data_IF_767048613529
#
_entry.id   IF_767048613529
#
_cell.length_a   1.000
_cell.length_b   1.000
_cell.length_c   1.000
_cell.angle_alpha   90.00
_cell.angle_beta   90.00
_cell.angle_gamma   90.00
#
_symmetry.space_group_name_H-M   'P 1'
#
loop_
_entity.id
_entity.type
_entity.pdbx_description
1 polymer ?
#
# COMPACT_ATOMS: atom_id res chain seq x y z
N UNK A 1 -13.74 -17.01 9.66
CA UNK A 1 -13.18 -18.10 8.32
C UNK A 1 -12.67 -19.20 8.99
N UNK A 2 -12.79 -20.64 9.06
CA UNK A 2 -12.57 -21.47 10.32
C UNK A 2 -11.29 -22.22 9.78
N UNK A 3 -9.78 -21.81 10.39
CA UNK A 3 -8.45 -22.05 9.94
C UNK A 3 -8.46 -23.56 10.71
N UNK A 4 -8.04 -24.63 9.86
CA UNK A 4 -8.25 -26.12 10.27
C UNK A 4 -6.48 -26.11 11.21
N UNK A 5 -5.37 -25.53 10.24
CA UNK A 5 -4.08 -25.64 10.67
C UNK A 5 -3.35 -23.99 11.22
N UNK A 6 -3.97 -23.98 12.44
CA UNK A 6 -3.46 -22.14 12.75
C UNK A 6 -2.46 -22.20 13.64
N UNK A 7 -1.08 -21.92 13.02
CA UNK A 7 0.14 -21.65 13.67
C UNK A 7 0.19 -20.39 14.51
N UNK A 8 0.81 -20.74 15.33
CA UNK A 8 1.70 -19.98 16.44
C UNK A 8 2.84 -19.41 16.12
N UNK A 9 3.61 -17.77 15.25
CA UNK A 9 4.35 -17.48 15.03
C UNK A 9 4.78 -16.31 16.28
N UNK A 10 6.22 -16.74 16.78
CA UNK A 10 6.65 -15.69 17.92
C UNK A 10 7.02 -14.71 16.80
N UNK A 11 7.35 -13.30 16.81
CA UNK A 11 7.70 -12.00 16.11
C UNK A 11 9.37 -12.34 16.34
N UNK A 12 10.52 -11.85 15.08
CA UNK A 12 11.60 -12.00 15.45
C UNK A 12 12.06 -10.43 14.94
N UNK A 13 13.21 -10.26 15.13
CA UNK A 13 14.24 -9.20 14.81
C UNK A 13 13.82 -9.26 13.13
N UNK A 14 13.66 -7.94 12.11
CA UNK A 14 13.37 -7.98 11.03
C UNK A 14 11.95 -8.88 10.45
N UNK A 15 10.69 -9.41 11.06
CA UNK A 15 9.44 -9.67 10.67
C UNK A 15 8.60 -8.47 10.41
N UNK A 16 8.34 -9.00 9.36
CA UNK A 16 7.15 -8.01 8.81
C UNK A 16 5.65 -8.86 8.57
N UNK A 17 4.76 -8.38 8.46
CA UNK A 17 3.41 -9.10 7.96
C UNK A 17 3.55 -9.39 6.64
N UNK A 18 4.28 -8.83 5.84
CA UNK A 18 4.30 -8.50 4.60
C UNK A 18 5.55 -10.01 4.09
N UNK A 19 6.67 -10.09 5.22
CA UNK A 19 7.34 -11.04 4.90
C UNK A 19 6.69 -12.54 5.67
N UNK A 20 5.97 -12.50 6.74
CA UNK A 20 5.17 -13.85 7.35
C UNK A 20 4.07 -13.99 6.26
N UNK A 21 3.01 -13.34 5.58
CA UNK A 21 2.30 -13.79 4.89
C UNK A 21 3.47 -14.57 3.71
N UNK A 22 4.56 -13.80 3.32
CA UNK A 22 4.82 -14.71 2.10
C UNK A 22 5.40 -15.89 2.71
N UNK A 23 5.66 -16.01 3.98
CA UNK A 23 6.56 -17.48 4.54
C UNK A 23 5.64 -18.35 4.52
N UNK A 24 4.03 -17.95 5.10
CA UNK A 24 3.06 -18.34 5.31
C UNK A 24 1.97 -18.68 4.04
N UNK A 25 2.26 -18.65 2.97
CA UNK A 25 1.73 -18.55 1.72
C UNK A 25 0.15 -18.19 2.11
N UNK A 26 -0.04 -16.82 2.87
CA UNK A 26 -1.09 -16.08 3.61
C UNK A 26 -1.17 -14.96 2.86
N UNK A 27 -2.28 -14.00 3.31
CA UNK A 27 -2.23 -12.48 3.09
C UNK A 27 -2.23 -11.86 4.11
N UNK A 28 -1.58 -10.30 3.54
CA UNK A 28 -1.33 -9.51 5.08
C UNK A 28 -2.82 -8.68 5.32
N UNK A 29 -3.84 -9.09 4.77
CA UNK A 29 -5.01 -8.63 5.33
C UNK A 29 -5.63 -10.03 5.79
N UNK A 30 -5.35 -10.70 5.43
CA UNK A 30 -5.51 -12.64 6.35
C UNK A 30 -4.73 -12.37 8.00
N UNK A 31 -3.51 -12.26 8.17
CA UNK A 31 -2.64 -12.23 9.29
C UNK A 31 -3.32 -11.07 10.71
N UNK A 32 -3.94 -9.57 9.82
CA UNK A 32 -4.31 -8.31 10.63
C UNK A 32 -6.07 -9.40 10.86
N UNK A 33 -6.73 -9.48 10.24
CA UNK A 33 -8.12 -10.72 10.54
C UNK A 33 -8.09 -11.45 11.85
N UNK A 34 -6.85 -11.91 11.28
CA UNK A 34 -6.70 -13.35 12.55
C UNK A 34 -5.94 -12.84 13.74
N UNK A 35 -5.79 -11.61 14.08
CA UNK A 35 -4.71 -10.99 14.97
C UNK A 35 -5.78 -9.84 15.83
N UNK A 36 -6.99 -9.54 15.98
CA UNK A 36 -7.54 -8.47 16.23
C UNK A 36 -6.69 -7.91 17.45
N UNK A 37 -6.64 -6.43 17.57
CA UNK A 37 -5.62 -5.65 18.42
C UNK A 37 -4.33 -5.38 18.39
N UNK A 38 -3.84 -6.30 17.44
CA UNK A 38 -2.47 -6.55 17.00
C UNK A 38 -2.38 -5.10 16.42
N UNK A 39 -1.18 -4.17 16.50
CA UNK A 39 -0.70 -3.43 15.98
C UNK A 39 0.10 -3.52 14.49
N UNK A 40 -0.66 -3.59 13.25
CA UNK A 40 0.66 -4.43 12.42
C UNK A 40 1.70 -3.48 12.25
N UNK A 41 2.14 -2.43 11.64
CA UNK A 41 3.07 -1.44 11.87
C UNK A 41 3.78 -1.23 13.17
N UNK A 42 3.70 -2.06 14.14
CA UNK A 42 4.33 -2.31 15.42
C UNK A 42 4.28 -3.42 16.08
N UNK A 43 4.90 -4.43 15.53
CA UNK A 43 5.47 -5.50 15.71
C UNK A 43 6.72 -6.02 16.55
N UNK A 44 5.86 -6.24 17.92
CA UNK A 44 7.20 -5.96 18.99
C UNK A 44 7.68 -7.93 18.71
N UNK A 45 9.02 -7.57 19.59
CA UNK A 45 10.08 -8.62 19.43
C UNK A 45 9.59 -9.58 20.33
N UNK A 46 9.29 -10.60 19.96
CA UNK A 46 8.52 -12.05 21.49
C UNK A 46 6.90 -11.96 21.23
N UNK A 47 6.41 -10.98 20.56
CA UNK A 47 4.70 -10.65 20.21
C UNK A 47 4.15 -12.34 19.34
N UNK A 48 3.16 -12.48 19.74
CA UNK A 48 2.82 -13.60 19.27
C UNK A 48 1.40 -13.93 17.98
N UNK A 49 1.72 -13.90 17.32
CA UNK A 49 0.73 -14.70 15.82
C UNK A 49 0.16 -15.05 15.72
N UNK A 50 -0.99 -15.32 15.18
CA UNK A 50 -2.05 -16.46 15.21
C UNK A 50 -1.78 -15.80 13.38
N UNK A 51 -1.55 -17.05 12.96
CA UNK A 51 -1.21 -17.40 11.20
C UNK A 51 -2.22 -18.75 10.63
N UNK A 52 -3.03 -18.36 10.06
CA UNK A 52 -3.63 -19.41 8.97
C UNK A 52 -3.07 -19.48 7.37
N UNK A 53 -1.97 -20.48 7.73
CA UNK A 53 -1.24 -20.69 6.20
C UNK A 53 -2.10 -21.41 5.01
N UNK A 54 -1.57 -20.70 4.16
CA UNK A 54 -2.51 -20.75 2.42
C UNK A 54 -2.22 -21.91 2.19
N UNK A 55 -2.75 -22.14 0.67
CA UNK A 55 -3.21 -23.21 0.62
C UNK A 55 -1.08 -23.15 -0.50
N UNK A 56 -0.77 -24.80 0.19
CA UNK A 56 0.36 -25.42 -0.39
C UNK A 56 1.53 -24.77 0.12
N UNK A 57 1.36 -24.51 1.81
CA UNK A 57 2.35 -23.99 2.62
C UNK A 57 3.14 -25.76 3.63
N UNK A 58 3.85 -25.82 3.56
CA UNK A 58 4.36 -26.94 4.29
C UNK A 58 5.72 -26.56 5.49
N UNK A 59 5.18 -26.87 6.11
CA UNK A 59 5.73 -26.53 7.78
C UNK A 59 7.67 -26.99 7.09
N UNK A 60 8.73 -26.43 8.01
CA UNK A 60 9.62 -26.37 8.04
C UNK A 60 10.43 -28.33 8.89
N UNK A 61 10.54 -28.89 8.03
CA UNK A 61 10.51 -30.25 9.09
C UNK A 61 11.98 -29.88 9.57
N UNK A 62 11.75 -29.96 10.98
CA UNK A 62 12.68 -30.24 12.25
C UNK A 62 13.95 -31.35 11.76
N UNK A 63 14.66 -31.00 11.72
CA UNK A 63 16.17 -32.10 11.50
C UNK A 63 16.70 -31.87 12.91
N UNK A 64 15.52 -33.06 13.71
CA UNK A 64 15.96 -33.08 15.00
C UNK A 64 15.19 -33.80 15.96
N UNK A 65 14.77 -35.09 15.60
CA UNK A 65 13.94 -35.91 16.65
C UNK A 65 14.09 -37.49 16.57
N UNK A 66 15.05 -37.67 16.66
CA UNK A 66 15.77 -39.20 16.84
C UNK A 66 14.81 -40.01 17.40
N UNK A 67 13.87 -40.52 16.46
CA UNK A 67 12.65 -42.03 17.35
C UNK A 67 13.87 -43.04 16.74
N UNK A 68 14.15 -43.99 17.92
CA UNK A 68 14.98 -45.32 18.27
C UNK A 68 13.45 -46.37 18.50
N UNK A 69 13.27 -46.86 17.37
CA UNK A 69 12.33 -47.87 16.92
C UNK A 69 13.08 -48.84 15.87
N UNK A 70 13.14 -49.93 16.59
CA UNK A 70 13.98 -50.68 15.30
C UNK A 70 13.20 -51.93 14.60
N UNK A 71 13.08 -52.29 13.54
CA UNK A 71 12.82 -52.66 12.39
C UNK A 71 13.56 -53.57 11.26
N UNK A 72 13.55 -54.79 11.84
CA UNK A 72 14.61 -55.35 10.49
C UNK A 72 14.57 -55.31 8.94
N UNK A 73 15.78 -55.24 8.15
CA UNK A 73 15.66 -56.40 7.05
C UNK A 73 15.13 -55.30 5.64
N UNK A 74 16.16 -55.45 4.75
CA UNK A 74 16.48 -55.83 3.96
C UNK A 74 17.70 -55.21 3.03
N UNK A 75 18.83 -55.58 2.51
CA UNK A 75 19.65 -55.49 1.57
C UNK A 75 18.72 -55.23 0.32
N UNK A 76 19.36 -54.30 -1.00
CA UNK A 76 19.34 -54.45 -1.94
C UNK A 76 20.38 -53.59 -3.01
N UNK A 77 21.27 -53.86 -3.16
CA UNK A 77 22.41 -52.79 -4.29
C UNK A 77 21.44 -53.02 -5.32
N UNK A 78 22.31 -51.45 -6.18
CA UNK A 78 21.85 -50.91 -7.75
C UNK A 78 22.42 -49.58 -8.16
N UNK A 79 23.86 -49.64 -7.78
CA UNK A 79 24.34 -49.16 -8.71
C UNK A 79 24.43 -47.52 -9.26
N UNK A 80 25.46 -47.03 -9.11
CA UNK A 80 25.85 -45.67 -10.21
C UNK A 80 25.79 -45.56 -11.57
N UNK A 81 25.25 -44.38 -11.99
CA UNK A 81 25.97 -44.39 -13.57
C UNK A 81 25.79 -42.97 -14.00
N UNK A 82 27.06 -42.40 -13.77
CA UNK A 82 26.84 -40.71 -14.15
C UNK A 82 26.22 -40.20 -15.66
N UNK A 83 26.20 -39.29 -16.17
CA UNK A 83 26.09 -38.78 -17.38
C UNK A 83 26.07 -37.13 -17.38
N UNK A 84 27.57 -36.69 -17.91
CA UNK A 84 27.74 -35.50 -18.23
C UNK A 84 26.86 -35.31 -19.83
N UNK A 85 26.54 -33.88 -19.90
CA UNK A 85 26.34 -33.50 -21.29
C UNK A 85 25.63 -32.05 -21.41
N UNK A 86 26.21 -30.95 -21.50
CA UNK A 86 26.63 -30.41 -22.90
C UNK A 86 26.05 -29.89 -23.03
N UNK A 87 25.48 -28.61 -23.51
CA UNK A 87 25.61 -27.29 -24.48
C UNK A 87 24.01 -27.71 -26.00
N UNK A 88 23.22 -26.52 -26.04
CA UNK A 88 22.62 -26.66 -27.30
C UNK A 88 21.83 -25.21 -27.09
N UNK A 89 22.01 -23.98 -27.49
CA UNK A 89 21.52 -23.21 -27.55
C UNK A 89 20.70 -23.33 -29.29
N UNK A 90 19.24 -22.81 -29.34
CA UNK A 90 19.01 -22.40 -30.51
C UNK A 90 18.20 -20.41 -30.16
N UNK A 91 18.76 -19.21 -31.21
CA UNK A 91 18.07 -18.62 -31.93
C UNK A 91 17.03 -18.52 -32.57
N UNK A 92 15.89 -18.20 -32.49
CA UNK A 92 14.92 -18.41 -33.12
C UNK A 92 13.80 -17.13 -32.86
N UNK A 93 14.29 -15.99 -33.94
CA UNK A 93 13.65 -14.52 -34.45
C UNK A 93 12.16 -14.63 -35.23
N UNK A 94 11.19 -13.70 -34.44
CA UNK A 94 9.97 -13.81 -35.48
C UNK A 94 9.23 -12.94 -35.73
N UNK A 95 9.68 -12.08 -36.46
CA UNK A 95 8.85 -11.13 -36.90
C UNK A 95 7.46 -10.69 -37.38
N UNK A 96 6.82 -10.19 -37.08
CA UNK A 96 5.40 -10.01 -37.62
C UNK A 96 3.87 -9.29 -36.55
N UNK A 97 3.17 -8.65 -37.30
CA UNK A 97 3.35 -7.60 -37.83
C UNK A 97 2.08 -6.64 -37.18
N UNK A 98 1.87 -5.63 -37.70
CA UNK A 98 1.13 -3.92 -37.16
C UNK A 98 -0.56 -5.24 -37.88
N UNK A 99 -1.83 -4.68 -36.58
CA UNK A 99 -3.15 -4.65 -36.75
C UNK A 99 -3.74 -3.54 -36.48
N UNK A 100 -3.17 -2.21 -37.26
CA UNK A 100 -4.71 -1.57 -36.49
C UNK A 100 -6.40 -2.09 -37.05
N UNK A 101 -7.19 -1.70 -35.65
CA UNK A 101 -8.55 -2.27 -35.91
C UNK A 101 -9.31 -0.87 -35.50
N UNK A 102 -9.88 0.01 -36.24
CA UNK A 102 -10.70 0.96 -36.15
C UNK A 102 -12.50 0.75 -36.32
N UNK A 103 -13.12 0.59 -35.44
CA UNK A 103 -14.46 0.60 -35.47
C UNK A 103 -15.27 1.14 -34.59
N UNK A 104 -15.90 2.46 -34.40
CA UNK A 104 -16.76 3.46 -35.14
C UNK A 104 -17.83 2.87 -34.34
N UNK A 105 -19.00 3.21 -33.92
CA UNK A 105 -20.23 3.77 -33.82
C UNK A 105 -21.54 2.55 -33.59
N UNK A 106 -22.18 3.06 -32.99
CA UNK A 106 -23.34 2.25 -32.38
C UNK A 106 -24.36 2.83 -31.37
N UNK A 107 -24.75 4.20 -31.75
CA UNK A 107 -26.19 4.21 -31.18
C UNK A 107 -27.50 3.62 -31.34
N UNK A 108 -27.85 3.34 -30.32
CA UNK A 108 -29.65 2.53 -29.72
C UNK A 108 -29.96 3.41 -28.79
N UNK A 109 -30.70 3.93 -29.36
CA UNK A 109 -32.13 4.49 -28.59
C UNK A 109 -33.02 3.78 -28.56
N UNK A 110 -33.90 4.29 -27.61
CA UNK A 110 -35.41 3.67 -27.41
C UNK A 110 -35.74 2.45 -26.33
N UNK A 111 -36.97 2.57 -25.77
CA UNK A 111 -37.77 1.94 -25.04
C UNK A 111 -38.12 2.12 -23.62
N UNK A 112 -38.95 3.04 -23.67
CA UNK A 112 -39.31 3.64 -22.05
C UNK A 112 -40.51 2.49 -22.32
N UNK A 113 -40.95 2.02 -20.39
CA UNK A 113 -41.51 1.52 -19.81
C UNK A 113 -42.16 1.77 -18.30
N UNK A 114 -43.47 2.69 -18.21
CA UNK A 114 -43.77 3.19 -17.54
C UNK A 114 -44.49 2.03 -17.06
N UNK A 115 -44.19 2.01 -15.85
CA UNK A 115 -45.02 1.30 -14.48
C UNK A 115 -44.68 1.92 -13.65
N UNK A 116 -45.95 2.09 -13.45
CA UNK A 116 -45.95 3.06 -11.42
C UNK A 116 -46.18 1.85 -10.33
N UNK A 117 -45.12 1.78 -9.84
CA UNK A 117 -45.01 1.50 -8.49
C UNK A 117 -44.88 1.92 -7.57
N UNK A 118 -45.80 1.69 -6.30
CA UNK A 118 -45.94 2.39 -5.16
C UNK A 118 -44.85 2.19 -4.00
N UNK A 119 -44.36 3.30 -3.81
CA UNK A 119 -43.26 3.47 -2.80
C UNK A 119 -42.94 2.78 -1.32
N UNK A 120 -41.71 1.61 -1.55
CA UNK A 120 -41.86 0.82 -0.39
C UNK A 120 -40.50 1.25 -0.04
N UNK A 121 -40.63 2.37 1.49
CA UNK A 121 -39.35 2.44 1.48
C UNK A 121 -38.70 0.94 2.17
N UNK A 122 -37.90 0.40 1.42
CA UNK A 122 -37.48 -0.21 2.18
C UNK A 122 -35.71 0.01 1.90
N UNK A 123 -35.46 -0.10 3.57
CA UNK A 123 -33.50 -0.05 3.63
C UNK A 123 -33.04 -1.04 3.04
N UNK A 124 -32.44 -1.19 2.19
CA UNK A 124 -31.75 -2.08 1.32
C UNK A 124 -30.65 -2.84 2.78
N UNK A 125 -31.47 -4.36 3.43
CA UNK A 125 -30.74 -4.26 4.44
C UNK A 125 -29.31 -5.47 3.39
N UNK A 126 -28.60 -4.64 3.33
CA UNK A 126 -26.71 -5.00 2.89
C UNK A 126 -26.55 -6.58 3.67
N UNK A 127 -26.70 -7.39 2.90
CA UNK A 127 -26.11 -8.36 3.14
C UNK A 127 -24.71 -8.21 3.85
N UNK A 128 -24.65 -9.03 4.89
CA UNK A 128 -23.00 -9.23 5.47
C UNK A 128 -21.79 -9.55 4.98
N UNK A 129 -22.12 -10.04 3.30
CA UNK A 129 -21.27 -10.87 2.68
C UNK A 129 -20.87 -9.03 1.67
N UNK A 130 -22.22 -8.70 1.35
CA UNK A 130 -22.04 -7.34 0.63
C UNK A 130 -21.07 -6.08 1.26
N UNK A 131 -21.49 -6.10 2.67
CA UNK A 131 -20.50 -5.68 3.35
C UNK A 131 -19.56 -5.12 3.83
N UNK A 132 -18.62 -6.56 3.74
CA UNK A 132 -17.54 -7.33 3.94
C UNK A 132 -16.85 -6.98 2.68
N UNK A 133 -17.20 -7.24 1.51
CA UNK A 133 -16.91 -6.91 0.46
C UNK A 133 -16.60 -4.86 -0.35
N UNK A 134 -17.44 -4.45 0.27
CA UNK A 134 -17.35 -2.87 0.28
C UNK A 134 -16.44 -2.65 1.42
N UNK A 135 -15.80 -3.33 2.32
CA UNK A 135 -15.01 -2.67 3.38
C UNK A 135 -13.30 -3.30 2.55
N UNK A 136 -13.59 -3.99 1.80
CA UNK A 136 -12.20 -4.70 1.79
C UNK A 136 -12.14 -3.99 0.30
N UNK A 137 -12.98 -3.81 -0.60
CA UNK A 137 -12.58 -2.37 -1.38
C UNK A 137 -12.20 -1.28 -1.16
N UNK A 138 -13.02 -0.46 -0.35
CA UNK A 138 -12.68 0.79 0.22
C UNK A 138 -10.58 0.39 0.74
N UNK A 139 -10.60 -0.29 1.72
CA UNK A 139 -9.27 -0.81 2.16
C UNK A 139 -8.05 -0.74 1.07
N UNK A 140 -8.76 -1.60 0.08
CA UNK A 140 -7.61 -1.67 -1.47
C UNK A 140 -6.99 -0.80 -2.19
N UNK A 141 -8.73 0.01 -2.49
CA UNK A 141 -8.77 1.81 -3.00
C UNK A 141 -7.64 2.46 -2.32
N UNK A 142 -8.09 2.42 -0.89
CA UNK A 142 -7.42 3.80 -0.08
C UNK A 142 -6.07 3.20 -0.25
N UNK A 143 -5.32 2.00 0.16
CA UNK A 143 -3.76 1.72 -0.08
C UNK A 143 -3.55 2.04 -1.49
N UNK A 144 -4.17 1.44 -2.76
CA UNK A 144 -3.24 2.19 -3.75
C UNK A 144 -3.30 3.24 -3.81
N UNK A 145 -4.41 4.18 -3.56
CA UNK A 145 -3.91 5.86 -3.61
C UNK A 145 -2.78 6.52 -2.73
N UNK A 146 -2.60 6.31 -1.45
CA UNK A 146 -1.61 5.95 -1.09
C UNK A 146 -0.09 5.59 -0.91
N UNK A 147 -0.11 4.64 -1.83
CA UNK A 147 1.15 3.75 -2.56
C UNK A 147 1.30 4.71 -4.04
N UNK A 148 0.34 5.14 -4.21
CA UNK A 148 0.38 5.32 -5.55
C UNK A 148 1.03 7.05 -5.45
N UNK A 149 0.68 7.46 -4.01
CA UNK A 149 1.09 8.56 -3.92
C UNK A 149 2.68 8.89 -3.53
N UNK A 150 3.02 8.13 -2.78
CA UNK A 150 4.46 7.95 -2.16
C UNK A 150 5.28 7.47 -3.72
N UNK A 151 4.96 6.49 -4.54
CA UNK A 151 5.74 5.92 -5.31
C UNK A 151 5.97 7.38 -6.32
N UNK A 152 5.06 8.15 -6.49
CA UNK A 152 5.01 8.93 -7.15
C UNK A 152 6.15 10.67 -6.87
N UNK A 153 5.95 10.46 -5.73
CA UNK A 153 6.62 11.28 -4.63
C UNK A 153 8.35 10.85 -4.98
N UNK A 154 8.51 9.60 -4.87
CA UNK A 154 10.06 9.08 -4.74
C UNK A 154 10.38 9.44 -6.59
N UNK A 155 9.46 8.83 -7.51
CA UNK A 155 9.89 9.05 -8.82
C UNK A 155 10.21 10.86 -9.24
N UNK A 156 9.20 11.54 -8.81
CA UNK A 156 9.85 13.21 -8.79
C UNK A 156 10.92 13.70 -8.10
N UNK A 157 11.17 13.14 -7.07
CA UNK A 157 12.10 13.44 -6.22
C UNK A 157 13.15 12.89 -7.06
N UNK A 158 13.44 11.63 -7.60
CA UNK A 158 14.56 11.30 -8.38
C UNK A 158 14.68 12.21 -9.39
N UNK A 159 13.81 12.36 -10.35
CA UNK A 159 13.46 13.47 -11.85
C UNK A 159 14.01 14.89 -11.49
N UNK A 160 13.63 15.28 -10.29
CA UNK A 160 13.87 16.51 -9.82
C UNK A 160 15.31 16.97 -9.10
N UNK A 161 16.18 15.90 -8.20
CA UNK A 161 16.92 15.84 -7.98
C UNK A 161 18.38 16.05 -9.08
N UNK A 162 17.86 15.04 -9.99
CA UNK A 162 19.05 15.14 -11.26
C UNK A 162 18.78 15.70 -12.57
N UNK A 163 17.57 16.41 -12.79
CA UNK A 163 17.70 17.28 -13.58
C UNK A 163 17.17 17.10 -15.04
N UNK A 164 16.06 15.82 -14.61
CA UNK A 164 16.03 14.70 -15.67
C UNK A 164 14.64 15.55 -16.71
N UNK A 165 15.04 15.71 -18.17
CA UNK A 165 13.90 15.71 -18.52
C UNK A 165 12.39 15.57 -18.73
N UNK A 166 12.08 14.20 -17.92
CA UNK A 166 10.88 14.45 -17.78
C UNK A 166 10.22 15.16 -16.06
N UNK A 167 10.82 15.61 -15.45
CA UNK A 167 10.69 16.14 -14.18
C UNK A 167 8.83 17.21 -14.41
N UNK A 168 8.81 17.61 -15.49
CA UNK A 168 7.78 18.44 -15.58
C UNK A 168 6.25 17.04 -15.80
N UNK A 169 6.56 16.52 -16.02
CA UNK A 169 5.38 14.97 -16.59
C UNK A 169 5.59 14.13 -15.32
N UNK A 170 6.62 14.24 -14.83
CA UNK A 170 6.30 13.29 -13.70
C UNK A 170 5.73 13.94 -12.05
N UNK A 171 6.04 15.72 -12.52
CA UNK A 171 5.07 16.69 -11.44
C UNK A 171 3.96 16.32 -11.89
N UNK A 172 3.35 16.49 -12.92
CA UNK A 172 2.09 16.42 -13.06
C UNK A 172 1.00 15.24 -13.04
N UNK A 173 1.96 13.98 -13.32
CA UNK A 173 1.25 12.97 -12.40
C UNK A 173 1.09 12.61 -10.95
N UNK A 174 2.03 13.04 -10.34
CA UNK A 174 2.60 13.86 -9.02
C UNK A 174 0.65 14.12 -8.36
N UNK A 175 0.60 15.00 -8.72
CA UNK A 175 -0.26 16.08 -8.46
C UNK A 175 -1.80 15.22 -8.74
N UNK A 176 -1.77 13.98 -9.67
CA UNK A 176 -3.19 13.88 -9.89
C UNK A 176 -2.93 12.70 -8.90
N UNK A 177 -2.52 12.13 -7.97
CA UNK A 177 -2.46 11.45 -6.89
C UNK A 177 -3.30 12.12 -5.50
N UNK A 178 -3.23 13.37 -5.93
CA UNK A 178 -4.22 14.24 -4.82
C UNK A 178 -5.60 14.11 -5.21
N UNK A 179 -6.32 14.10 -6.65
CA UNK A 179 -7.36 13.15 -6.99
C UNK A 179 -7.51 11.89 -6.67
N UNK A 180 -7.09 11.08 -6.86
CA UNK A 180 -6.76 9.66 -6.55
C UNK A 180 -6.85 9.48 -4.88
N UNK A 181 -6.22 10.06 -4.07
CA UNK A 181 -6.91 9.92 -2.97
C UNK A 181 -8.13 10.95 -2.35
N UNK A 182 -8.58 11.52 -3.20
CA UNK A 182 -9.77 12.40 -2.53
C UNK A 182 -10.85 11.59 -3.31
N UNK A 183 -11.31 10.79 -4.18
CA UNK A 183 -12.01 10.01 -5.00
C UNK A 183 -12.34 9.08 -4.24
N UNK A 184 -11.53 8.15 -3.43
CA UNK A 184 -11.89 7.43 -2.33
C UNK A 184 -12.64 7.92 -1.43
N UNK A 185 -11.68 8.80 -0.76
CA UNK A 185 -13.17 9.96 0.39
C UNK A 185 -14.33 10.68 -0.26
N UNK A 186 -14.17 10.64 -1.11
CA UNK A 186 -15.61 11.72 -1.87
C UNK A 186 -16.86 10.75 -1.68
N UNK A 187 -16.63 9.36 -1.45
CA UNK A 187 -17.51 8.22 -1.16
C UNK A 187 -18.35 7.93 -0.06
N UNK A 188 -17.93 9.15 0.56
CA UNK A 188 -18.27 8.76 2.27
C UNK A 188 -18.12 10.53 2.61
N UNK A 189 -17.26 11.55 2.20
CA UNK A 189 -16.94 13.00 3.21
C UNK A 189 -17.85 13.80 1.63
N UNK A 190 -18.46 14.94 2.59
CA UNK A 190 -19.54 15.82 2.38
C UNK A 190 -18.36 16.87 0.94
N UNK A 191 -19.41 16.46 -0.13
CA UNK A 191 -18.26 17.10 -1.31
C UNK A 191 -17.79 18.90 -1.01
N UNK A 192 -18.16 19.42 0.10
CA UNK A 192 -17.23 20.59 0.34
C UNK A 192 -15.99 20.08 1.18
N UNK A 193 -16.31 19.19 1.69
CA UNK A 193 -14.94 18.65 2.75
C UNK A 193 -13.90 17.82 1.49
N UNK A 194 -14.46 17.58 1.21
CA UNK A 194 -13.88 16.39 -0.11
C UNK A 194 -12.68 17.87 -0.51
N UNK A 195 -13.33 18.74 -1.53
CA UNK A 195 -13.37 19.79 -2.36
C UNK A 195 -11.88 20.22 -0.73
N UNK A 196 -11.86 21.01 0.29
CA UNK A 196 -11.15 21.04 1.06
C UNK A 196 -9.84 20.18 1.61
N UNK A 197 -10.05 18.55 1.24
CA UNK A 197 -9.34 18.04 1.09
C UNK A 197 -8.14 17.60 -0.26
N UNK A 198 -8.86 18.09 -0.71
CA UNK A 198 -8.14 18.03 -2.45
C UNK A 198 -7.45 19.45 -2.30
N UNK A 199 -7.92 20.45 -1.75
CA UNK A 199 -6.60 21.67 -1.96
C UNK A 199 -5.80 21.20 -1.04
N UNK A 200 -5.80 21.01 0.21
CA UNK A 200 -4.88 20.86 0.97
C UNK A 200 -3.60 20.22 0.46
N UNK A 201 -4.50 19.14 -0.35
CA UNK A 201 -3.26 18.17 -0.49
C UNK A 201 -2.96 18.62 -2.16
N UNK A 202 -3.36 19.04 -2.69
CA UNK A 202 -2.16 19.37 -3.94
C UNK A 202 -0.76 20.97 -3.44
N UNK A 203 -1.78 21.87 -2.52
CA UNK A 203 -0.82 22.70 -1.44
C UNK A 203 0.30 21.79 -1.05
N UNK A 204 0.14 20.59 -0.33
CA UNK A 204 1.12 20.03 -0.13
C UNK A 204 2.31 19.15 -1.03
N UNK A 205 1.59 18.57 -2.01
CA UNK A 205 2.81 17.88 -2.83
C UNK A 205 3.41 19.03 -3.63
N UNK A 206 2.98 20.02 -3.46
CA UNK A 206 3.60 22.03 -4.21
C UNK A 206 4.82 22.20 -3.11
N UNK A 207 4.58 22.55 -1.82
CA UNK A 207 4.74 22.65 -0.74
C UNK A 207 6.45 21.64 -0.95
N UNK A 208 6.55 20.15 -1.17
CA UNK A 208 7.30 19.00 -0.79
C UNK A 208 8.33 19.42 -2.15
N UNK A 209 7.78 19.64 -3.24
CA UNK A 209 8.62 20.29 -4.48
C UNK A 209 9.22 21.49 -4.61
N UNK A 210 8.57 22.55 -3.60
CA UNK A 210 9.67 23.55 -3.57
C UNK A 210 10.67 23.30 -2.20
N UNK A 211 10.55 22.53 -1.63
CA UNK A 211 11.24 21.88 -0.21
C UNK A 211 12.45 21.53 -1.11
N UNK A 212 12.30 20.53 -1.77
CA UNK A 212 12.97 19.68 -3.04
C UNK A 212 14.23 20.77 -3.29
N UNK A 213 13.79 21.87 -4.39
CA UNK A 213 14.30 23.00 -4.89
C UNK A 213 15.33 23.94 -4.09
N UNK A 214 14.66 24.21 -2.99
CA UNK A 214 15.32 25.30 -2.03
C UNK A 214 16.55 24.28 -1.34
N UNK A 215 16.53 22.89 -1.12
CA UNK A 215 17.44 22.01 -0.53
C UNK A 215 18.49 22.13 -1.88
N UNK A 216 17.91 21.75 -3.35
CA UNK A 216 19.04 21.44 -3.99
C UNK A 216 19.93 22.99 -4.21
N UNK A 217 19.49 23.93 -4.13
CA UNK A 217 19.89 25.36 -4.23
C UNK A 217 20.76 25.59 -3.32
N UNK A 218 20.77 24.87 -1.93
CA UNK A 218 21.45 25.14 -0.57
C UNK A 218 20.76 26.19 -0.18
N UNK A 219 19.47 27.27 -0.17
CA UNK A 219 18.69 27.63 -0.14
C UNK A 219 18.06 27.57 1.71
N UNK A 220 19.03 27.36 2.76
CA UNK A 220 18.39 26.63 3.91
C UNK A 220 17.38 28.24 4.82
N UNK A 221 17.11 29.25 4.41
CA UNK A 221 15.85 30.39 4.62
C UNK A 221 15.03 29.53 4.23
N UNK A 222 14.63 29.28 2.97
CA UNK A 222 13.25 28.87 2.04
C UNK A 222 13.17 27.43 1.99
N UNK A 223 14.18 26.93 2.54
CA UNK A 223 14.09 25.44 3.24
C UNK A 223 13.13 25.51 4.45
N UNK A 224 13.32 26.17 5.71
CA UNK A 224 13.05 26.36 6.90
C UNK A 224 11.61 26.73 6.68
N UNK A 225 11.56 27.75 5.95
CA UNK A 225 10.24 28.48 6.01
C UNK A 225 9.16 26.87 5.21
N UNK A 226 9.38 26.86 4.43
CA UNK A 226 8.68 26.14 3.81
C UNK A 226 8.57 24.62 4.41
N UNK A 227 9.40 24.22 5.16
CA UNK A 227 8.91 22.90 6.28
C UNK A 227 8.09 23.55 7.05
N UNK A 228 8.19 24.38 7.67
CA UNK A 228 6.94 24.86 8.71
C UNK A 228 5.95 25.08 8.11
N UNK A 229 5.84 25.54 6.33
CA UNK A 229 5.12 25.61 6.18
C UNK A 229 4.01 24.39 5.53
N UNK A 230 4.33 23.41 5.18
CA UNK A 230 4.11 21.88 5.37
C UNK A 230 3.73 21.46 6.39
N UNK A 231 4.27 21.47 7.68
CA UNK A 231 3.65 21.12 9.09
C UNK A 231 2.60 21.64 9.32
N UNK A 232 2.22 22.83 8.58
CA UNK A 232 1.20 23.80 9.14
C UNK A 232 -0.04 23.21 8.16
N UNK A 233 0.09 23.09 6.60
CA UNK A 233 -0.48 22.08 6.24
C UNK A 233 -1.09 21.06 6.66
N UNK A 234 -0.16 19.93 7.29
CA UNK A 234 -0.23 18.58 8.03
C UNK A 234 -1.41 19.20 8.99
N UNK A 235 -1.54 20.30 9.62
CA UNK A 235 -2.61 20.10 10.68
C UNK A 235 -3.31 20.41 10.69
N UNK A 236 -4.09 21.21 9.53
CA UNK A 236 -5.03 21.65 8.50
C UNK A 236 -5.81 20.43 8.30
N UNK A 237 -5.05 19.67 7.95
CA UNK A 237 -5.77 18.35 7.20
C UNK A 237 -6.04 17.30 8.47
N UNK A 238 -5.04 17.37 9.56
CA UNK A 238 -5.64 17.20 10.98
C UNK A 238 -7.37 17.63 11.26
N UNK A 239 -7.25 18.57 11.45
CA UNK A 239 -8.20 19.43 11.62
C UNK A 239 -9.60 19.14 10.90
N UNK A 240 -9.42 19.62 9.83
CA UNK A 240 -10.59 18.91 8.55
C UNK A 240 -11.10 17.40 8.96
N UNK A 241 -10.14 15.88 9.16
CA UNK A 241 -11.00 15.40 9.88
C UNK A 241 -11.26 14.83 10.64
N UNK A 242 -10.77 15.94 11.56
CA UNK A 242 -11.44 15.78 13.30
C UNK A 242 -12.51 16.24 13.13
N UNK A 243 -13.11 17.51 12.57
CA UNK A 243 -13.99 18.01 12.52
C UNK A 243 -15.52 17.26 11.88
N UNK A 244 -14.77 16.01 10.78
CA UNK A 244 -15.58 15.59 10.34
C UNK A 244 -16.43 14.48 11.10
N UNK A 245 -14.98 13.62 11.70
CA UNK A 245 -15.40 12.47 12.34
C UNK A 245 -14.85 12.47 13.59
N UNK A 246 -15.43 12.06 14.87
CA UNK A 246 -14.54 12.05 16.14
C UNK A 246 -13.72 10.72 16.39
N UNK A 247 -13.79 9.63 15.23
CA UNK A 247 -12.71 8.95 15.07
C UNK A 247 -11.69 9.10 14.85
N UNK A 248 -11.64 10.01 13.71
CA UNK A 248 -10.34 10.67 13.31
C UNK A 248 -9.73 11.63 14.58
N UNK A 249 -9.54 11.27 15.90
CA UNK A 249 -9.09 12.12 17.01
C UNK A 249 -7.60 13.10 16.62
N UNK A 250 -7.71 14.20 16.72
CA UNK A 250 -7.09 15.18 16.03
C UNK A 250 -5.41 14.90 16.45
N UNK A 251 -5.22 14.65 17.72
CA UNK A 251 -3.32 14.63 17.92
C UNK A 251 -3.25 12.76 17.14
N UNK A 252 -4.16 12.03 17.28
CA UNK A 252 -3.34 10.72 16.57
C UNK A 252 -3.39 11.03 15.21
N UNK A 253 -4.64 11.78 14.20
CA UNK A 253 -4.04 11.90 12.69
C UNK A 253 -3.38 12.92 12.89
N UNK A 254 -3.18 13.62 12.98
CA UNK A 254 -1.66 14.86 13.35
C UNK A 254 -0.55 14.08 13.35
N UNK A 255 -0.41 13.27 14.54
CA UNK A 255 0.74 12.67 14.94
C UNK A 255 1.10 11.83 13.42
N UNK A 256 0.27 10.88 12.81
CA UNK A 256 0.53 10.44 11.42
C UNK A 256 1.05 10.82 10.38
N UNK A 257 -0.10 12.00 9.94
CA UNK A 257 0.36 13.05 9.29
C UNK A 257 1.83 13.79 9.25
N UNK A 258 2.29 14.40 10.71
CA UNK A 258 3.64 14.68 11.06
C UNK A 258 4.68 13.58 10.72
N UNK A 259 4.81 12.51 10.80
CA UNK A 259 5.23 11.50 11.27
C UNK A 259 5.62 10.98 9.48
N UNK A 260 4.34 11.12 8.40
CA UNK A 260 4.56 11.28 7.32
C UNK A 260 5.68 12.32 6.70
N UNK A 261 5.94 13.69 7.03
CA UNK A 261 6.22 14.44 6.42
C UNK A 261 7.80 14.43 7.16
N UNK A 262 7.71 13.48 8.24
CA UNK A 262 9.36 12.99 8.83
C UNK A 262 9.88 12.33 7.83
N UNK A 263 9.82 11.31 7.80
CA UNK A 263 10.04 10.38 6.65
C UNK A 263 10.48 10.89 5.12
N UNK A 264 9.24 11.70 4.93
CA UNK A 264 9.79 11.79 3.47
C UNK A 264 10.59 13.57 3.39
N UNK A 265 10.93 14.02 4.47
CA UNK A 265 11.57 14.91 4.36
C UNK A 265 13.36 14.40 4.50
N UNK A 266 13.26 13.31 5.06
CA UNK A 266 14.33 12.39 5.38
C UNK A 266 15.24 11.85 4.54
N UNK A 267 13.63 11.18 3.47
CA UNK A 267 14.43 10.56 2.29
C UNK A 267 14.91 12.01 1.35
N UNK A 268 14.06 13.01 1.14
CA UNK A 268 14.57 13.94 0.67
C UNK A 268 15.93 14.42 0.63
N UNK A 269 16.22 14.79 1.90
CA UNK A 269 17.74 14.92 2.56
C UNK A 269 18.53 14.47 1.84
N UNK A 270 18.45 13.00 2.58
CA UNK A 270 19.14 11.95 1.45
C UNK A 270 19.52 11.90 0.55
N UNK A 271 18.35 11.75 -0.30
CA UNK A 271 18.43 11.78 -2.17
C UNK A 271 19.42 13.04 -2.89
N UNK A 272 19.28 14.34 -2.02
CA UNK A 272 20.30 15.62 -1.89
C UNK A 272 21.56 15.57 -1.94
N UNK A 273 21.55 14.98 -1.22
CA UNK A 273 22.78 14.78 -0.48
C UNK A 273 23.51 13.62 -1.33
N UNK A 274 23.08 12.97 -2.21
CA UNK A 274 23.53 11.89 -2.74
C UNK A 274 24.00 10.15 -1.72
N UNK A 275 23.51 10.34 -0.47
CA UNK A 275 23.42 9.37 0.29
C UNK A 275 22.17 8.53 -0.18
N UNK A 276 22.26 7.78 -1.54
CA UNK A 276 21.38 6.49 -2.12
C UNK A 276 20.96 5.69 -1.08
N UNK A 277 21.22 4.83 -0.51
CA UNK A 277 21.27 3.75 -0.14
C UNK A 277 20.55 3.85 1.42
N UNK A 278 20.39 4.98 1.77
CA UNK A 278 20.26 5.87 3.19
C UNK A 278 18.71 6.18 2.51
N UNK A 279 18.80 7.06 1.60
CA UNK A 279 17.35 7.08 1.00
C UNK A 279 16.33 5.96 0.49
N UNK A 280 17.11 4.77 0.24
CA UNK A 280 15.83 3.72 0.08
C UNK A 280 15.77 3.36 1.21
N UNK A 281 16.57 3.08 2.23
CA UNK A 281 16.14 2.39 3.63
C UNK A 281 14.68 3.99 4.19
N UNK A 282 15.36 4.96 4.25
CA UNK A 282 13.83 5.37 4.79
C UNK A 282 12.76 5.45 3.78
N UNK A 283 13.07 5.03 2.38
CA UNK A 283 11.76 5.17 1.74
C UNK A 283 10.68 3.99 1.69
N UNK A 284 11.39 2.39 2.12
CA UNK A 284 10.69 1.66 3.17
C UNK A 284 10.00 1.60 4.31
N UNK A 285 10.33 2.96 5.14
CA UNK A 285 9.29 3.38 6.18
C UNK A 285 8.23 4.23 5.71
N UNK A 286 8.63 5.28 4.48
CA UNK A 286 7.39 5.92 3.99
C UNK A 286 6.57 5.15 3.63
N UNK A 287 7.05 3.75 2.53
CA UNK A 287 5.79 2.94 2.46
C UNK A 287 4.89 2.26 3.58
N UNK A 288 5.61 1.75 4.17
CA UNK A 288 4.95 1.45 5.16
C UNK A 288 4.09 2.12 6.12
N UNK A 289 4.66 3.36 6.27
CA UNK A 289 3.99 4.51 6.81
C UNK A 289 2.86 5.11 5.82
N UNK A 290 3.19 4.66 4.64
CA UNK A 290 1.67 5.55 4.17
C UNK A 290 0.55 4.42 3.78
N UNK A 291 0.90 2.81 3.95
CA UNK A 291 -0.17 1.84 4.20
C UNK A 291 -0.36 1.97 5.50
N UNK A 292 -0.10 2.34 6.52
CA UNK A 292 -0.58 2.69 7.86
C UNK A 292 -1.49 3.82 7.82
N UNK A 293 -1.26 4.76 7.14
CA UNK A 293 -2.16 5.67 7.32
C UNK A 293 -3.68 5.50 6.01
N UNK A 294 -3.91 4.51 5.17
CA UNK A 294 -4.25 4.23 4.46
C UNK A 294 -5.59 3.31 4.89
N UNK A 295 -4.85 2.29 6.21
CA UNK A 295 -5.73 1.70 6.90
C UNK A 295 -6.19 2.16 8.14
N UNK A 296 -6.28 3.32 8.49
CA UNK A 296 -6.57 4.41 9.61
C UNK A 296 -7.58 4.85 8.98
N UNK A 297 -7.25 5.97 8.14
CA UNK A 297 -8.29 6.44 7.04
C UNK A 297 -9.91 5.49 6.83
N UNK A 298 -9.37 4.52 5.78
CA UNK A 298 -10.29 3.27 5.88
C UNK A 298 -11.25 2.86 7.30
N UNK A 299 -10.58 3.01 8.16
CA UNK A 299 -11.26 1.91 9.13
C UNK A 299 -12.51 3.69 9.69
N UNK A 300 -11.38 4.89 9.53
CA UNK A 300 -12.28 6.12 10.10
C UNK A 300 -13.61 6.08 9.18
N UNK A 301 -13.07 5.96 8.02
CA UNK A 301 -14.60 6.37 7.10
C UNK A 301 -15.81 5.67 7.70
N UNK A 302 -15.54 3.92 8.02
CA UNK A 302 -16.33 2.87 8.53
C UNK A 302 -16.94 2.95 9.78
N UNK A 303 -16.21 4.00 10.41
CA UNK A 303 -16.75 4.26 12.05
C UNK A 303 -17.36 5.19 12.17
N UNK A 304 -18.98 4.82 12.37
CA UNK A 304 -20.23 5.65 12.41
C UNK A 304 -21.01 5.61 13.26
#
# INVERSE_FOLDING_TARGET
>A
MYCQNKIVHTIQAGDSLYKLSRQYHTTVTELILGNPGVNPYNLQIGMQLFICPGEGYVPPQNPGGGNTGGGTGNAGSGNMSGGTGSMGGNMGGGTGNAGSGHMSGGTGSMGGNMGGGTGNAGGSNETESEREDSILRLNEDMRLAWLNHVYWTRMYLMSAVADNADQQAVEERLLETADEITDVFARYLPIATTRQLRNLLTEHIEIAGQIIQALKAKNMSDYDALVKEWYRNANQMAALFANYNPYFESRETRNMLLNHLDLTREEIEHQVNGEYEQSIDVFRDVEQQALAMADYFARGLLAR
#
